data_IF_773615936464
#
_entry.id   IF_773615936464
#
_cell.length_a   1.000
_cell.length_b   1.000
_cell.length_c   1.000
_cell.angle_alpha   90.00
_cell.angle_beta   90.00
_cell.angle_gamma   90.00
#
_symmetry.space_group_name_H-M   'P 1'
#
loop_
_entity.id
_entity.type
_entity.pdbx_description
1 polymer ?
#
# COMPACT_ATOMS: atom_id res chain seq x y z
N UNK A 1 -20.24 10.46 9.88
CA UNK A 1 -20.11 9.49 8.47
C UNK A 1 -18.99 8.88 8.85
N UNK A 2 -19.41 7.25 8.67
CA UNK A 2 -18.29 5.93 8.78
C UNK A 2 -17.87 5.47 7.50
N UNK A 3 -16.47 5.56 7.36
CA UNK A 3 -16.08 5.41 5.93
C UNK A 3 -16.88 4.33 5.67
N UNK A 4 -16.78 3.36 4.16
CA UNK A 4 -16.71 2.77 3.45
C UNK A 4 -15.97 1.25 3.78
N UNK A 5 -16.34 -0.01 4.22
CA UNK A 5 -15.44 -1.03 4.51
C UNK A 5 -14.82 -1.93 3.62
N UNK A 6 -13.78 -2.01 3.14
CA UNK A 6 -13.07 -2.86 1.52
C UNK A 6 -12.35 -3.69 2.74
N UNK A 7 -12.43 -4.95 1.77
CA UNK A 7 -11.54 -5.88 2.12
C UNK A 7 -9.85 -5.50 1.80
N UNK A 8 -9.08 -6.40 2.62
CA UNK A 8 -7.36 -5.88 2.62
C UNK A 8 -7.19 -6.26 1.16
N UNK A 9 -7.90 -7.34 0.34
CA UNK A 9 -7.10 -8.03 -1.04
C UNK A 9 -7.60 -6.57 -1.83
N UNK A 10 -9.19 -6.07 -1.91
CA UNK A 10 -9.18 -4.75 -2.35
C UNK A 10 -8.45 -3.67 -2.45
N UNK A 11 -7.96 -3.38 -1.09
CA UNK A 11 -7.07 -2.13 -1.10
C UNK A 11 -6.36 -2.12 -1.59
N UNK A 12 -5.28 -3.36 -1.31
CA UNK A 12 -4.39 -3.68 -2.14
C UNK A 12 -4.17 -3.80 -3.32
N UNK A 13 -5.30 -4.26 -3.99
CA UNK A 13 -5.52 -4.40 -5.34
C UNK A 13 -5.70 -2.51 -6.06
N UNK A 14 -6.18 -1.72 -5.77
CA UNK A 14 -6.45 -0.65 -5.45
C UNK A 14 -5.06 0.10 -5.30
N UNK A 15 -4.09 -0.10 -4.59
CA UNK A 15 -2.60 0.12 -4.39
C UNK A 15 -2.24 -0.07 -5.42
N UNK A 16 -1.90 -1.46 -5.67
CA UNK A 16 -1.10 -1.79 -7.19
C UNK A 16 -1.80 -1.13 -7.90
N UNK A 17 -2.99 -0.75 -8.26
CA UNK A 17 -3.29 -0.41 -9.71
C UNK A 17 -2.77 1.45 -9.61
N UNK A 18 -2.72 2.37 -8.34
CA UNK A 18 -2.24 3.89 -8.29
C UNK A 18 -1.10 3.52 -8.54
N UNK A 19 -0.30 2.58 -7.67
CA UNK A 19 1.39 2.53 -7.09
C UNK A 19 1.75 2.46 -9.56
N UNK A 20 1.23 1.60 -9.64
CA UNK A 20 1.74 1.36 -11.28
C UNK A 20 1.59 2.78 -11.86
N UNK A 21 0.84 3.63 -11.96
CA UNK A 21 0.77 5.09 -12.77
C UNK A 21 1.54 5.88 -12.07
N UNK A 22 2.34 5.52 -11.03
CA UNK A 22 3.47 6.73 -10.34
C UNK A 22 4.66 6.06 -10.37
N UNK A 23 4.84 4.86 -10.08
CA UNK A 23 6.02 4.37 -10.02
C UNK A 23 6.08 2.65 -10.64
N UNK A 24 7.52 2.20 -11.26
CA UNK A 24 7.40 0.63 -11.43
C UNK A 24 7.93 -0.32 -10.39
N UNK A 25 6.86 -0.46 -9.42
CA UNK A 25 7.79 -1.59 -8.07
C UNK A 25 8.15 -2.45 -8.77
N UNK A 26 9.53 -2.49 -7.97
CA UNK A 26 10.54 -3.97 -8.09
C UNK A 26 9.46 -5.29 -8.17
N UNK A 27 10.14 -5.90 -8.60
CA UNK A 27 9.89 -7.68 -8.34
C UNK A 27 10.30 -8.21 -7.46
N UNK A 28 9.02 -8.57 -6.35
CA UNK A 28 9.31 -9.21 -4.87
C UNK A 28 8.72 -7.93 -4.02
N UNK A 29 8.46 -6.94 -4.26
CA UNK A 29 7.93 -6.48 -3.54
C UNK A 29 6.51 -6.57 -3.00
N UNK A 30 6.57 -7.08 -1.98
CA UNK A 30 5.02 -7.57 -1.42
C UNK A 30 4.36 -6.47 -0.63
N UNK A 31 2.74 -6.49 -0.84
CA UNK A 31 2.08 -4.97 -0.06
C UNK A 31 1.21 -5.82 0.53
N UNK A 32 1.11 -5.53 2.23
CA UNK A 32 0.46 -6.13 3.11
C UNK A 32 -0.17 -4.54 4.25
N UNK A 33 -1.45 -5.08 5.01
CA UNK A 33 -1.83 -4.03 5.17
C UNK A 33 -1.73 -4.02 7.03
N UNK A 34 -0.86 -3.19 7.19
CA UNK A 34 -0.80 -2.93 9.17
C UNK A 34 -2.35 -1.67 9.99
N UNK A 35 -3.09 -2.45 10.61
CA UNK A 35 -3.91 -1.69 11.49
C UNK A 35 -3.35 -1.06 12.69
N UNK A 36 -3.53 0.19 12.83
CA UNK A 36 -3.41 1.05 14.04
C UNK A 36 -4.47 1.99 14.67
N UNK A 37 -4.76 1.35 15.55
CA UNK A 37 -5.93 1.82 16.42
C UNK A 37 -7.60 1.60 15.33
N UNK A 38 -7.74 3.18 14.89
CA UNK A 38 -9.04 3.29 14.06
C UNK A 38 -8.28 3.51 12.93
N UNK A 39 -6.86 3.29 12.56
CA UNK A 39 -6.65 3.57 11.23
C UNK A 39 -5.70 1.99 10.55
N UNK A 40 -5.30 2.35 9.70
CA UNK A 40 -4.47 1.22 8.96
C UNK A 40 -3.38 2.00 7.73
N UNK A 41 -2.64 1.16 7.45
CA UNK A 41 -1.26 1.75 6.57
C UNK A 41 -1.16 1.04 5.69
N UNK A 42 -0.78 1.03 4.45
CA UNK A 42 0.35 -0.31 3.70
C UNK A 42 1.99 -0.06 4.18
N UNK A 43 1.82 -1.33 3.92
CA UNK A 43 3.38 -1.94 4.35
C UNK A 43 4.25 -2.78 3.04
N UNK A 44 5.39 -1.96 2.55
CA UNK A 44 6.26 -2.38 1.51
C UNK A 44 7.28 -3.73 2.81
N UNK A 45 7.21 -5.04 1.88
CA UNK A 45 8.33 -5.98 2.22
C UNK A 45 8.83 -6.60 0.85
N UNK A 46 10.24 -6.51 1.37
CA UNK A 46 10.78 -7.14 -0.15
C UNK A 46 12.12 -7.63 0.27
N UNK A 47 12.64 -8.58 -0.51
CA UNK A 47 14.15 -9.12 0.02
C UNK A 47 15.45 -8.21 -0.39
N UNK A 48 16.53 -8.77 0.09
CA UNK A 48 17.33 -7.62 0.09
C UNK A 48 18.20 -7.15 -1.05
N UNK A 49 17.45 -8.42 -2.37
CA UNK A 49 18.17 -8.30 -3.62
C UNK A 49 16.96 -6.65 -4.19
N UNK A 50 15.40 -7.35 -3.71
CA UNK A 50 14.61 -6.22 -4.71
C UNK A 50 14.85 -4.99 -3.62
N UNK A 51 14.98 -5.04 -2.47
CA UNK A 51 14.85 -3.59 -1.94
C UNK A 51 16.65 -2.47 -2.49
N UNK A 52 17.31 -3.68 -2.82
CA UNK A 52 18.39 -2.66 -3.51
C UNK A 52 18.43 -2.13 -4.73
N UNK A 53 16.88 -2.84 -5.49
CA UNK A 53 16.64 -2.04 -6.61
C UNK A 53 16.76 -0.69 -6.89
N UNK A 54 17.06 -0.04 -7.56
CA UNK A 54 16.56 1.33 -8.16
C UNK A 54 14.83 1.04 -8.14
N UNK A 55 13.92 2.34 -7.58
CA UNK A 55 12.61 2.70 -7.49
C UNK A 55 12.38 1.95 -6.52
N UNK A 56 12.93 1.21 -6.03
CA UNK A 56 11.74 0.35 -4.70
C UNK A 56 12.08 1.62 -3.59
N UNK A 57 12.91 2.61 -2.94
CA UNK A 57 12.54 3.54 -2.01
C UNK A 57 11.37 4.49 -2.48
N UNK A 58 11.59 5.03 -3.85
CA UNK A 58 10.28 5.51 -4.36
C UNK A 58 8.60 4.78 -4.27
N UNK A 59 9.10 3.69 -5.02
CA UNK A 59 7.77 2.76 -4.46
C UNK A 59 7.07 2.43 -3.52
N UNK A 60 8.14 2.88 -2.45
CA UNK A 60 7.42 2.82 -1.09
C UNK A 60 7.13 4.48 -0.84
N UNK A 61 7.69 5.49 -0.93
CA UNK A 61 7.25 6.55 -0.63
C UNK A 61 5.84 6.55 -1.66
N UNK A 62 5.78 6.54 -2.45
CA UNK A 62 4.40 6.64 -3.33
C UNK A 62 3.12 5.51 -2.58
N UNK A 63 3.47 4.57 -1.69
CA UNK A 63 2.52 3.44 -1.64
C UNK A 63 2.38 3.95 -0.21
N UNK A 64 3.05 4.86 0.71
CA UNK A 64 2.87 5.81 2.01
C UNK A 64 1.86 7.11 1.53
N UNK A 65 2.03 7.56 0.55
CA UNK A 65 1.02 9.02 0.17
C UNK A 65 -0.65 7.80 0.02
N UNK A 66 -0.59 6.95 -1.35
CA UNK A 66 -1.83 6.14 -1.36
C UNK A 66 -2.67 5.70 -0.38
N UNK A 67 -1.64 5.21 0.48
CA UNK A 67 -2.06 4.48 2.11
C UNK A 67 -3.13 5.90 2.99
N UNK A 68 -1.95 6.74 2.95
CA UNK A 68 -3.06 8.11 3.42
C UNK A 68 -4.08 8.47 2.63
N UNK A 69 -4.27 8.53 1.40
CA UNK A 69 -5.36 9.11 0.65
C UNK A 69 -6.27 8.12 1.16
N UNK A 70 -6.17 6.68 0.85
CA UNK A 70 -7.07 5.69 1.18
C UNK A 70 -7.63 5.43 2.27
N UNK A 71 -6.63 5.31 3.24
CA UNK A 71 -7.12 5.03 4.78
C UNK A 71 -7.74 6.38 4.75
N UNK A 72 -8.22 7.60 4.34
CA UNK A 72 -9.23 8.57 4.78
C UNK A 72 -10.63 8.46 3.99
N UNK A 73 -10.59 7.36 3.16
CA UNK A 73 -11.99 7.14 2.49
C UNK A 73 -12.46 5.65 2.91
N UNK A 74 -11.64 4.54 3.26
CA UNK A 74 -12.03 3.62 3.31
C UNK A 74 -11.66 2.81 5.05
N UNK A 75 -12.44 2.17 5.19
CA UNK A 75 -11.78 1.03 6.44
C UNK A 75 -11.50 -0.17 6.36
N UNK A 76 -10.86 -0.81 7.19
CA UNK A 76 -10.23 -2.19 6.46
C UNK A 76 -11.54 -3.56 6.74
N UNK A 77 -12.25 -4.29 6.09
CA UNK A 77 -12.85 -5.14 6.80
C UNK A 77 -12.26 -6.45 7.56
N UNK A 78 -12.65 -6.27 8.86
CA UNK A 78 -11.81 -7.23 10.02
C UNK A 78 -12.76 -8.49 9.46
#
# INVERSE_FOLDING_TARGET
MSKPARTEAELIEMARAELKVHAVPPDGMVISIIRDGDSWEFRAEADGAAQARPGYPEAVAMLVQIGDHLSKQYDVKG
#
